data_IF_241832344778
#
_entry.id   IF_241832344778
#
_cell.length_a   1.000
_cell.length_b   1.000
_cell.length_c   1.000
_cell.angle_alpha   90.00
_cell.angle_beta   90.00
_cell.angle_gamma   90.00
#
_symmetry.space_group_name_H-M   'P 1'
#
loop_
_entity.id
_entity.type
_entity.pdbx_description
1 polymer ?
#
# COMPACT_ATOMS: atom_id res chain seq x y z
N UNK A 1 9.28 16.78 -12.60
CA UNK A 1 8.45 15.85 -11.76
C UNK A 1 9.44 16.00 -10.89
N UNK A 2 9.42 15.47 -9.54
CA UNK A 2 10.27 15.91 -8.37
C UNK A 2 9.49 14.27 -7.67
N UNK A 3 10.38 13.96 -6.47
CA UNK A 3 9.97 12.71 -5.45
C UNK A 3 8.87 12.70 -4.92
N UNK A 4 8.10 13.93 -4.42
CA UNK A 4 7.20 14.24 -3.92
C UNK A 4 6.13 14.20 -4.60
N UNK A 5 6.23 14.54 -6.02
CA UNK A 5 4.85 14.41 -6.85
C UNK A 5 4.80 12.55 -6.87
N UNK A 6 5.90 11.85 -7.46
CA UNK A 6 5.83 10.59 -7.81
C UNK A 6 5.51 9.92 -6.36
N UNK A 7 6.41 9.80 -5.33
CA UNK A 7 5.52 9.54 -4.10
C UNK A 7 4.25 9.61 -3.65
N UNK A 8 3.41 11.05 -3.94
CA UNK A 8 2.20 11.17 -4.27
C UNK A 8 1.16 10.51 -4.48
N UNK A 9 1.47 10.15 -5.85
CA UNK A 9 0.30 10.01 -7.10
C UNK A 9 0.92 8.28 -6.70
N UNK A 10 2.07 7.98 -6.45
CA UNK A 10 2.48 5.70 -6.01
C UNK A 10 1.95 5.49 -4.94
N UNK A 11 1.68 6.20 -4.12
CA UNK A 11 1.03 5.72 -2.83
C UNK A 11 -0.47 5.95 -2.74
N UNK A 12 -0.78 7.25 -3.47
CA UNK A 12 -2.38 6.97 -4.04
C UNK A 12 -2.91 6.10 -4.80
N UNK A 13 -1.91 5.55 -5.85
CA UNK A 13 -2.88 4.66 -6.72
C UNK A 13 -2.86 3.49 -5.86
N UNK A 14 -1.71 2.98 -4.94
CA UNK A 14 -1.43 2.19 -3.95
C UNK A 14 -2.63 1.87 -3.38
N UNK A 15 -3.22 2.60 -2.73
CA UNK A 15 -4.45 2.95 -1.73
C UNK A 15 -5.55 2.30 -2.19
N UNK A 16 -5.66 3.01 -3.59
CA UNK A 16 -6.75 2.68 -3.97
C UNK A 16 -6.69 1.28 -4.82
N UNK A 17 -5.99 0.82 -5.67
CA UNK A 17 -5.35 -0.36 -5.72
C UNK A 17 -6.20 -1.68 -5.32
N UNK A 18 -5.35 -1.69 -4.05
CA UNK A 18 -5.06 -3.26 -3.30
C UNK A 18 -6.67 -3.51 -2.77
N UNK A 19 -7.47 -2.39 -1.88
CA UNK A 19 -9.11 -2.85 -2.00
C UNK A 19 -9.28 -2.64 -3.12
N UNK A 20 -9.55 -2.20 -3.75
CA UNK A 20 -10.57 -2.51 -5.07
C UNK A 20 -9.93 -4.05 -5.51
N UNK A 21 -8.69 -4.03 -5.98
CA UNK A 21 -8.46 -5.83 -6.44
C UNK A 21 -8.68 -6.72 -5.24
N UNK A 22 -8.97 -7.03 -3.61
CA UNK A 22 -9.30 -7.07 -2.68
C UNK A 22 -10.95 -7.71 -3.01
N UNK A 23 -11.19 -6.53 -3.45
CA UNK A 23 -13.19 -6.79 -3.92
C UNK A 23 -13.37 -7.45 -4.75
N UNK A 24 -12.41 -6.70 -6.07
CA UNK A 24 -12.84 -7.84 -6.83
C UNK A 24 -12.60 -9.03 -7.11
N UNK A 25 -11.43 -9.81 -6.35
CA UNK A 25 -11.14 -11.06 -6.05
C UNK A 25 -12.10 -11.74 -5.18
N UNK A 26 -12.84 -11.09 -4.46
CA UNK A 26 -13.74 -11.57 -3.55
C UNK A 26 -15.35 -11.95 -4.30
N UNK A 27 -15.75 -10.53 -5.09
CA UNK A 27 -16.64 -10.97 -5.96
C UNK A 27 -16.62 -11.93 -7.20
N UNK A 28 -15.17 -12.03 -7.41
CA UNK A 28 -14.99 -12.91 -8.50
C UNK A 28 -15.38 -14.94 -8.47
N UNK A 29 -14.39 -15.01 -6.87
CA UNK A 29 -15.24 -16.19 -6.38
C UNK A 29 -16.65 -16.28 -5.95
N UNK A 30 -17.11 -15.03 -5.68
CA UNK A 30 -18.65 -15.50 -5.21
C UNK A 30 -19.43 -15.82 -6.58
N UNK A 31 -19.07 -14.89 -7.74
CA UNK A 31 -19.67 -15.30 -8.73
C UNK A 31 -19.23 -16.35 -9.82
N UNK A 32 -18.36 -16.53 -9.42
CA UNK A 32 -17.06 -17.86 -10.42
C UNK A 32 -16.53 -17.70 -11.19
N UNK A 33 -16.28 -16.39 -11.55
CA UNK A 33 -15.41 -15.48 -12.72
C UNK A 33 -14.29 -15.44 -12.46
N UNK A 34 -12.96 -16.25 -13.63
CA UNK A 34 -11.81 -16.56 -13.51
C UNK A 34 -11.11 -15.56 -14.42
N UNK A 35 -11.81 -14.56 -15.44
CA UNK A 35 -11.45 -13.72 -16.06
C UNK A 35 -11.39 -12.19 -15.00
N UNK A 36 -12.38 -12.26 -13.98
CA UNK A 36 -12.12 -11.17 -13.02
C UNK A 36 -11.33 -11.32 -11.94
N UNK A 37 -11.06 -12.93 -11.26
CA UNK A 37 -9.87 -13.01 -10.50
C UNK A 37 -8.31 -12.73 -11.00
N UNK A 38 -8.39 -13.33 -12.43
CA UNK A 38 -7.30 -12.70 -13.49
C UNK A 38 -6.83 -11.61 -13.22
N UNK A 39 -8.01 -10.29 -13.63
CA UNK A 39 -7.61 -9.02 -13.47
C UNK A 39 -7.46 -8.46 -12.24
N UNK A 40 -8.22 -9.05 -11.21
CA UNK A 40 -7.49 -8.72 -9.95
C UNK A 40 -6.15 -8.90 -9.07
N UNK A 41 -5.54 -10.08 -10.08
CA UNK A 41 -4.56 -10.89 -9.71
C UNK A 41 -3.57 -9.85 -10.33
N UNK A 42 -4.10 -9.41 -11.78
CA UNK A 42 -2.97 -8.50 -12.41
C UNK A 42 -3.15 -7.09 -11.61
N UNK A 43 -3.97 -6.21 -11.41
CA UNK A 43 -3.96 -5.40 -10.51
C UNK A 43 -3.53 -5.56 -8.78
N UNK A 44 -3.16 -6.27 -8.61
CA UNK A 44 -2.77 -7.03 -7.24
C UNK A 44 -1.47 -5.97 -7.66
N UNK A 45 -0.72 -7.54 -8.80
CA UNK A 45 0.68 -7.40 -8.87
C UNK A 45 1.24 -5.44 -9.59
N UNK A 46 0.06 -5.17 -10.32
CA UNK A 46 0.54 -3.60 -10.64
C UNK A 46 0.68 -2.67 -8.76
N UNK A 47 -0.63 -3.04 -8.37
CA UNK A 47 0.25 -2.34 -7.30
C UNK A 47 1.21 -2.54 -6.41
N UNK A 48 1.64 -3.70 -6.25
CA UNK A 48 2.97 -4.09 -5.74
C UNK A 48 4.12 -3.48 -6.47
N UNK A 49 4.30 -3.46 -7.45
CA UNK A 49 5.03 -2.69 -8.33
C UNK A 49 5.08 -1.16 -7.86
N UNK A 50 3.90 -0.42 -7.70
CA UNK A 50 3.72 1.19 -7.44
C UNK A 50 4.08 1.16 -6.57
N UNK A 51 3.70 0.55 -5.10
CA UNK A 51 4.02 0.14 -3.96
C UNK A 51 5.72 0.64 -3.77
N UNK A 52 6.72 -0.23 -4.52
CA UNK A 52 7.69 -0.30 -4.79
C UNK A 52 8.19 1.40 -4.84
N UNK A 53 7.61 1.70 -6.29
CA UNK A 53 8.17 2.92 -6.34
C UNK A 53 7.59 4.03 -5.31
N UNK A 54 6.41 4.02 -4.41
CA UNK A 54 6.12 5.13 -3.82
C UNK A 54 7.15 4.94 -1.99
N UNK A 55 7.19 3.71 -1.80
CA UNK A 55 8.74 3.31 -0.50
C UNK A 55 9.97 4.02 -0.69
N UNK A 56 10.69 3.62 -2.06
CA UNK A 56 11.83 4.40 -2.90
C UNK A 56 11.99 5.74 -2.93
N UNK A 57 10.45 6.72 -3.01
CA UNK A 57 10.39 7.76 -3.35
C UNK A 57 10.30 8.81 -1.91
N UNK A 58 9.64 8.23 -0.76
CA UNK A 58 9.42 8.51 0.28
C UNK A 58 10.64 9.48 0.83
N UNK A 59 11.49 9.15 0.89
CA UNK A 59 12.77 10.17 1.64
C UNK A 59 13.79 11.32 0.88
N UNK A 60 12.94 10.79 -0.68
CA UNK A 60 12.95 12.13 -1.25
C UNK A 60 11.69 13.38 -1.50
N UNK A 61 10.79 12.38 -0.60
CA UNK A 61 9.38 13.61 -0.25
C UNK A 61 9.62 14.42 0.63
N UNK A 62 10.17 13.50 1.81
CA UNK A 62 10.48 13.99 3.00
C UNK A 62 11.76 15.23 3.09
N UNK A 63 13.01 15.27 1.88
CA UNK A 63 13.84 16.53 1.98
C UNK A 63 13.14 17.09 1.58
N UNK A 64 12.60 17.71 0.34
CA UNK A 64 11.92 18.54 0.07
C UNK A 64 10.99 19.21 1.27
N UNK A 65 10.19 18.49 2.06
CA UNK A 65 9.48 19.54 3.20
C UNK A 65 9.87 19.67 4.42
N UNK A 66 11.09 18.96 4.61
CA UNK A 66 12.30 19.07 5.70
C UNK A 66 13.35 19.33 5.28
N UNK A 67 14.21 19.85 4.97
CA UNK A 67 15.78 19.72 4.72
C UNK A 67 16.33 20.24 5.78
N UNK A 68 17.34 18.66 5.98
CA UNK A 68 17.97 18.66 7.24
C UNK A 68 17.33 18.03 8.21
N UNK A 69 16.08 17.39 8.40
CA UNK A 69 15.79 16.52 8.77
C UNK A 69 15.32 16.67 10.55
N UNK A 70 14.78 18.11 11.14
CA UNK A 70 14.77 18.49 12.68
C UNK A 70 13.34 18.90 12.93
N UNK A 71 12.43 19.21 12.21
CA UNK A 71 10.97 19.54 12.45
C UNK A 71 10.14 17.92 12.52
N UNK A 72 10.54 17.12 11.24
CA UNK A 72 9.39 16.29 11.02
C UNK A 72 9.70 14.86 11.27
N UNK A 73 10.86 14.54 12.23
CA UNK A 73 11.85 13.58 12.36
C UNK A 73 10.98 12.36 13.30
N UNK A 74 9.98 12.51 14.09
CA UNK A 74 9.57 11.40 14.53
C UNK A 74 7.88 10.99 13.67
N UNK A 75 7.27 12.29 13.18
CA UNK A 75 6.39 11.48 12.29
C UNK A 75 7.01 11.30 10.97
N UNK A 76 7.64 11.21 10.40
CA UNK A 76 8.28 10.89 9.41
C UNK A 76 9.30 9.61 9.94
N UNK A 77 9.54 9.36 10.75
CA UNK A 77 10.19 8.14 11.03
C UNK A 77 8.66 6.70 11.32
N UNK A 78 7.30 7.29 12.33
CA UNK A 78 6.79 6.61 12.36
C UNK A 78 5.95 6.02 10.82
N UNK A 79 5.87 7.33 9.88
CA UNK A 79 5.48 7.25 8.87
C UNK A 79 6.18 5.83 7.86
N UNK A 80 7.49 6.18 7.67
CA UNK A 80 8.32 5.21 7.19
C UNK A 80 8.30 3.82 7.95
N UNK A 81 7.92 3.83 9.41
CA UNK A 81 7.67 2.63 9.41
C UNK A 81 6.75 1.77 9.11
N UNK A 82 5.91 2.85 9.07
CA UNK A 82 4.12 1.80 8.40
C UNK A 82 4.26 2.05 7.00
N UNK A 83 5.14 2.50 6.40
CA UNK A 83 5.12 2.66 4.46
C UNK A 83 6.06 1.07 4.63
N UNK A 84 7.42 1.41 5.20
CA UNK A 84 7.62 -0.21 4.79
C UNK A 84 6.95 -1.34 5.54
N UNK A 85 6.20 -1.69 6.41
CA UNK A 85 5.08 -2.61 7.00
C UNK A 85 4.03 -2.89 5.91
N UNK A 86 3.94 -1.45 4.84
CA UNK A 86 2.93 -1.49 3.96
C UNK A 86 3.21 -2.13 2.88
N UNK A 87 4.61 -1.05 2.53
CA UNK A 87 5.03 -2.16 0.78
C UNK A 87 5.68 -3.74 1.17
N UNK A 88 5.99 -4.25 2.13
CA UNK A 88 6.17 -5.72 2.61
C UNK A 88 5.19 -6.41 2.57
N UNK A 89 3.89 -5.83 2.73
CA UNK A 89 2.72 -6.74 3.07
C UNK A 89 2.10 -6.89 1.49
N UNK A 90 2.42 -6.01 1.07
CA UNK A 90 1.81 -5.71 -0.56
C UNK A 90 2.36 -6.33 -1.69
N UNK A 91 4.18 -6.11 -1.36
CA UNK A 91 4.79 -7.27 -2.23
C UNK A 91 4.38 -8.94 -2.24
N UNK A 92 4.58 -9.21 -0.87
CA UNK A 92 3.56 -10.42 -0.63
C UNK A 92 2.41 -10.90 -1.12
N UNK A 93 1.56 -9.97 -0.93
CA UNK A 93 0.13 -9.47 -1.73
C UNK A 93 0.12 -9.99 -3.23
N UNK A 94 1.23 -8.69 -3.74
CA UNK A 94 1.04 -9.28 -4.94
C UNK A 94 2.13 -10.71 -5.84
N UNK A 95 2.95 -11.22 -4.75
CA UNK A 95 4.02 -12.34 -4.99
C UNK A 95 3.03 -14.05 -4.93
N UNK A 96 1.58 -13.52 -4.06
CA UNK A 96 1.10 -14.79 -4.10
C UNK A 96 0.01 -14.48 -5.43
N UNK A 97 -0.54 -13.39 -6.01
CA UNK A 97 -0.76 -13.10 -7.03
C UNK A 97 -0.45 -13.45 -8.39
N UNK A 98 0.96 -13.20 -8.43
CA UNK A 98 1.71 -13.73 -9.12
C UNK A 98 2.22 -14.98 -9.62
N UNK A 99 2.13 -15.80 -8.42
CA UNK A 99 2.09 -17.31 -8.61
C UNK A 99 0.80 -17.66 -8.75
N UNK A 100 -0.44 -17.32 -8.85
CA UNK A 100 -1.87 -17.42 -9.21
C UNK A 100 -1.70 -17.68 -10.63
N UNK A 101 -1.20 -16.15 -11.33
CA UNK A 101 -1.31 -16.22 -12.75
C UNK A 101 -0.44 -17.11 -13.46
N UNK A 102 0.96 -17.32 -12.89
CA UNK A 102 1.51 -18.49 -13.52
C UNK A 102 1.46 -19.65 -13.74
N UNK A 103 0.92 -19.89 -12.32
CA UNK A 103 0.07 -21.37 -12.52
C UNK A 103 -1.09 -21.43 -14.24
N UNK A 104 -2.18 -20.38 -14.07
CA UNK A 104 -3.03 -20.16 -15.01
C UNK A 104 -2.35 -20.54 -16.56
N UNK A 105 -1.04 -19.79 -16.63
CA UNK A 105 -0.27 -19.67 -17.75
C UNK A 105 0.01 -20.72 -18.17
N UNK A 106 0.97 -21.71 -17.22
CA UNK A 106 1.23 -23.05 -16.90
C UNK A 106 0.26 -24.14 -17.80
N UNK A 107 -1.32 -23.64 -17.11
CA UNK A 107 -2.41 -24.41 -17.85
C UNK A 107 -2.78 -25.44 -15.98
N UNK A 108 -2.48 -24.89 -15.30
CA UNK A 108 -2.85 -25.32 -14.19
C UNK A 108 -3.75 -24.00 -13.40
N UNK A 109 -4.41 -24.64 -12.68
CA UNK A 109 -5.81 -23.79 -11.88
C UNK A 109 -5.32 -23.44 -10.24
N UNK A 110 -5.51 -22.46 -10.33
CA UNK A 110 -4.74 -21.78 -8.58
C UNK A 110 -5.99 -22.89 -7.64
N UNK A 111 -4.76 -23.15 -6.69
CA UNK A 111 -5.51 -23.71 -5.37
C UNK A 111 -7.02 -22.43 -5.06
N UNK A 112 -7.70 -23.41 -4.21
CA UNK A 112 -8.87 -22.38 -3.14
C UNK A 112 -7.95 -21.81 -2.11
N UNK A 113 -7.20 -22.60 -1.92
CA UNK A 113 -6.27 -22.00 -0.52
C UNK A 113 -5.28 -20.83 -0.98
N UNK A 114 -4.70 -20.81 -2.29
CA UNK A 114 -4.22 -19.61 -3.04
C UNK A 114 -5.13 -18.21 -2.99
N UNK A 115 -6.15 -18.82 -3.57
CA UNK A 115 -6.53 -17.83 -3.70
C UNK A 115 -7.77 -16.94 -2.34
N UNK A 116 -8.16 -17.58 -1.45
CA UNK A 116 -8.16 -17.38 -0.46
C UNK A 116 -7.37 -16.60 0.29
N UNK A 117 -6.27 -16.76 0.26
CA UNK A 117 -4.53 -16.32 0.77
C UNK A 117 -4.29 -14.81 0.03
N UNK A 118 -4.62 -15.10 -1.24
CA UNK A 118 -4.44 -13.62 -1.94
C UNK A 118 -5.28 -12.50 -1.27
N UNK A 119 -6.56 -12.97 -1.38
CA UNK A 119 -7.67 -11.79 -0.94
C UNK A 119 -7.25 -11.74 0.87
N UNK A 120 -7.15 -12.43 1.47
CA UNK A 120 -6.31 -11.98 2.60
C UNK A 120 -5.23 -11.00 2.83
N UNK A 121 -4.26 -11.52 2.36
CA UNK A 121 -3.01 -11.28 1.59
C UNK A 121 -3.50 -9.17 1.62
N UNK A 122 -4.17 -9.36 0.88
CA UNK A 122 -4.66 -7.60 -0.04
C UNK A 122 -5.36 -6.75 1.08
N UNK A 123 -6.38 -7.70 1.58
CA UNK A 123 -6.97 -7.22 2.70
C UNK A 123 -6.42 -6.65 3.70
N UNK A 124 -4.71 -7.47 4.52
CA UNK A 124 -4.48 -7.34 5.45
C UNK A 124 -3.23 -5.90 4.92
N UNK A 125 -3.10 -6.28 3.35
CA UNK A 125 -1.98 -4.80 2.70
C UNK A 125 -2.84 -3.50 2.87
N UNK A 126 -4.49 -3.58 2.19
CA UNK A 126 -4.82 -2.65 2.23
C UNK A 126 -5.04 -1.99 4.17
N UNK A 127 -5.12 -2.79 4.85
CA UNK A 127 -4.83 -2.38 6.69
C UNK A 127 -3.60 -1.28 6.95
N UNK A 128 -2.94 -1.92 6.47
CA UNK A 128 -1.65 -0.94 6.46
C UNK A 128 -1.41 -0.02 5.49
N UNK A 129 -1.70 -0.16 4.65
CA UNK A 129 -1.66 0.97 3.57
C UNK A 129 -2.42 2.31 4.07
N UNK A 130 -3.55 2.33 4.63
CA UNK A 130 -4.42 3.17 5.50
C UNK A 130 -3.82 3.75 6.58
N UNK A 131 -2.99 2.72 7.73
CA UNK A 131 -2.65 2.85 8.17
C UNK A 131 -0.78 4.21 7.68
N UNK A 132 -0.03 3.43 6.91
CA UNK A 132 0.73 4.64 6.53
C UNK A 132 0.00 6.25 6.12
N UNK A 133 -1.07 5.70 4.95
CA UNK A 133 -1.65 6.73 4.51
C UNK A 133 -2.48 8.12 5.78
N UNK A 134 -2.75 7.47 7.01
CA UNK A 134 -3.12 8.39 8.30
C UNK A 134 -1.99 9.01 8.72
N UNK A 135 -0.74 8.06 8.78
CA UNK A 135 0.48 8.63 9.47
C UNK A 135 1.01 9.74 8.32
N UNK A 136 0.47 9.87 7.35
CA UNK A 136 1.45 10.67 5.80
C UNK A 136 0.47 11.64 6.23
N UNK A 137 -0.75 11.76 6.47
CA UNK A 137 -1.38 12.81 6.57
C UNK A 137 -1.11 13.75 7.54
N UNK A 138 -0.59 13.05 8.80
CA UNK A 138 -0.56 13.33 9.96
C UNK A 138 1.00 14.63 10.14
N UNK A 139 1.78 14.66 8.78
CA UNK A 139 2.46 15.14 8.27
C UNK A 139 2.08 16.47 7.81
N UNK A 140 1.39 16.37 6.98
CA UNK A 140 1.23 17.25 6.18
C UNK A 140 -0.23 18.19 6.93
N UNK A 141 -1.40 17.63 7.78
CA UNK A 141 -2.27 18.22 7.98
C UNK A 141 -2.25 18.46 9.97
N UNK A 142 -2.07 19.58 10.46
CA UNK A 142 -1.44 19.68 11.72
C UNK A 142 -2.88 19.44 12.89
N UNK A 143 -4.03 19.82 11.62
CA UNK A 143 -5.37 19.85 12.26
C UNK A 143 -5.80 18.60 13.11
N UNK A 144 -5.43 17.30 12.17
CA UNK A 144 -5.35 16.27 12.60
C UNK A 144 -4.80 15.36 13.85
N UNK A 145 -3.73 16.43 14.44
CA UNK A 145 -3.02 15.89 15.56
C UNK A 145 -3.49 16.12 16.90
N UNK A 146 -3.64 15.23 17.42
CA UNK A 146 -4.36 15.24 18.78
C UNK A 146 -4.18 16.12 19.65
N UNK A 147 -5.12 17.09 19.86
CA UNK A 147 -5.04 18.04 21.03
C UNK A 147 -3.54 18.16 22.02
N UNK A 148 -3.74 17.05 22.44
CA UNK A 148 -2.15 16.26 23.91
C UNK A 148 -1.24 16.50 23.13
N UNK A 149 -0.52 16.72 22.09
CA UNK A 149 0.59 16.49 21.46
C UNK A 149 1.02 18.31 21.19
N UNK A 150 0.00 19.36 21.19
CA UNK A 150 -0.12 20.49 20.66
C UNK A 150 0.34 20.94 21.94
N UNK A 151 0.02 20.88 23.47
CA UNK A 151 -0.09 21.09 24.48
C UNK A 151 1.94 20.94 24.83
N UNK A 152 2.28 19.70 24.45
CA UNK A 152 3.95 19.41 25.07
C UNK A 152 4.54 20.20 24.18
N UNK A 153 4.09 20.83 23.31
CA UNK A 153 5.06 21.95 22.22
C UNK A 153 5.54 23.06 22.61
N UNK A 154 4.48 23.89 23.64
CA UNK A 154 4.36 25.04 24.12
C UNK A 154 5.00 24.92 25.51
N UNK A 155 5.37 23.79 26.24
CA UNK A 155 6.16 24.08 27.21
C UNK A 155 7.41 23.94 27.37
#
# INVERSE_FOLDING_TARGET
MNAAWTHLVAAHLVVVLVPLAALLSLIARWVASRPMERTASVLLVLAALLAAVAYFSGPGALEIIDPGGSQLSDLAESHALAGRVAFSVAVLAGALALVGLLQEVQGEQPSAVLGWGVILAAVVAGGTLVWAAHLGGVIRHPEIRSPAAILSESL
#
